data_IF_545622386319
#
_entry.id   IF_545622386319
#
_cell.length_a   1.000
_cell.length_b   1.000
_cell.length_c   1.000
_cell.angle_alpha   90.00
_cell.angle_beta   90.00
_cell.angle_gamma   90.00
#
_symmetry.space_group_name_H-M   'P 1'
#
loop_
_entity.id
_entity.type
_entity.pdbx_description
1 polymer ?
#
# COMPACT_ATOMS: atom_id res chain seq x y z
N UNK A 1 6.63 -9.55 62.49
CA UNK A 1 7.91 -9.34 61.36
C UNK A 1 8.03 -9.80 60.23
N UNK A 2 7.50 -9.10 59.13
CA UNK A 2 7.22 -9.18 57.99
C UNK A 2 8.04 -7.99 56.99
N UNK A 3 8.51 -9.34 56.56
CA UNK A 3 9.91 -8.27 55.79
C UNK A 3 9.63 -7.76 54.47
N UNK A 4 8.92 -7.02 53.65
CA UNK A 4 8.55 -6.89 52.04
C UNK A 4 9.81 -6.34 51.67
N UNK A 5 9.81 -7.30 50.87
CA UNK A 5 10.74 -7.73 49.53
C UNK A 5 10.18 -6.99 48.43
N UNK A 6 10.82 -5.43 48.42
CA UNK A 6 10.61 -4.54 47.24
C UNK A 6 11.39 -5.15 45.76
N UNK A 7 10.74 -5.13 45.12
CA UNK A 7 10.67 -5.81 43.87
C UNK A 7 11.22 -4.61 42.82
N UNK A 8 12.43 -4.04 42.91
CA UNK A 8 13.33 -2.98 42.31
C UNK A 8 13.09 -3.09 40.71
N UNK A 9 12.20 -3.03 39.80
CA UNK A 9 12.11 -3.30 38.02
C UNK A 9 12.84 -2.38 37.86
N UNK A 10 13.82 -2.60 37.49
CA UNK A 10 15.10 -1.62 36.96
C UNK A 10 14.39 -0.81 35.66
N UNK A 11 14.84 0.85 35.19
CA UNK A 11 14.05 1.29 34.04
C UNK A 11 14.36 0.78 33.19
N UNK A 12 15.69 0.12 32.91
CA UNK A 12 16.06 -0.36 31.62
C UNK A 12 15.38 -1.66 30.46
N UNK A 13 14.39 -2.42 32.09
CA UNK A 13 13.42 -3.13 31.06
C UNK A 13 12.10 -2.89 30.89
N UNK A 14 12.09 -1.49 31.41
CA UNK A 14 10.73 -0.64 30.96
C UNK A 14 10.68 -0.26 30.03
N UNK A 15 12.31 0.50 29.09
CA UNK A 15 12.54 0.73 28.34
C UNK A 15 12.41 0.07 27.00
N UNK A 16 13.06 -1.35 27.29
CA UNK A 16 13.34 -2.18 26.08
C UNK A 16 11.81 -2.43 25.46
N UNK A 17 11.16 -3.07 26.78
CA UNK A 17 9.17 -3.72 26.61
C UNK A 17 8.55 -2.34 25.41
N UNK A 18 8.58 -0.96 25.69
CA UNK A 18 8.49 0.35 25.41
C UNK A 18 8.77 0.42 23.69
N UNK A 19 10.17 -0.03 22.91
CA UNK A 19 10.75 0.04 22.23
C UNK A 19 9.97 -1.13 20.86
N UNK A 20 9.69 -1.71 21.84
CA UNK A 20 8.98 -3.61 21.08
C UNK A 20 7.57 -3.43 20.10
N UNK A 21 6.74 -2.14 20.83
CA UNK A 21 5.71 -1.81 20.11
C UNK A 21 5.10 -1.13 19.00
N UNK A 22 6.76 0.04 18.87
CA UNK A 22 6.62 0.07 17.97
C UNK A 22 6.40 -0.34 16.38
N UNK A 23 6.80 -1.65 16.15
CA UNK A 23 7.46 -2.28 15.05
C UNK A 23 5.73 -3.26 14.33
N UNK A 24 4.81 -3.33 14.75
CA UNK A 24 3.53 -3.86 14.09
C UNK A 24 2.97 -2.74 13.74
N UNK A 25 3.22 -2.40 12.10
CA UNK A 25 2.78 -1.51 10.90
C UNK A 25 1.40 -2.04 10.80
N UNK A 26 0.47 -1.99 10.94
CA UNK A 26 -0.96 -2.80 10.57
C UNK A 26 -0.83 -2.71 9.08
N UNK A 27 -0.55 -3.74 8.22
CA UNK A 27 -0.53 -3.73 7.09
C UNK A 27 -1.95 -3.77 6.33
N UNK A 28 -3.17 -2.21 6.10
CA UNK A 28 -4.41 -2.29 6.04
C UNK A 28 -4.24 -2.97 4.80
N UNK A 29 -4.93 -3.83 5.06
CA UNK A 29 -5.90 -4.85 3.72
C UNK A 29 -6.82 -4.13 2.73
N UNK A 30 -6.32 -3.43 1.46
CA UNK A 30 -7.64 -2.67 0.90
C UNK A 30 -8.32 -3.65 0.49
N UNK A 31 -9.75 -2.94 0.36
CA UNK A 31 -11.03 -3.47 0.20
C UNK A 31 -11.31 -3.28 -1.09
N UNK A 32 -11.42 -4.55 -2.12
CA UNK A 32 -11.42 -4.95 -3.53
C UNK A 32 -12.35 -3.09 -3.75
N UNK A 33 -12.18 -3.06 -4.83
CA UNK A 33 -13.36 -1.69 -4.89
C UNK A 33 -13.35 -1.86 -7.14
N UNK A 34 -14.61 -1.62 -7.42
CA UNK A 34 -14.21 -2.13 -8.97
C UNK A 34 -14.97 -0.28 -9.70
N UNK A 35 -13.65 -0.49 -10.75
CA UNK A 35 -14.28 1.24 -11.54
C UNK A 35 -14.66 0.61 -12.97
N UNK A 36 -15.22 1.65 -13.55
CA UNK A 36 -16.01 1.66 -14.46
C UNK A 36 -16.12 2.89 -15.33
N UNK A 37 -15.04 3.83 -15.07
CA UNK A 37 -14.90 5.19 -15.03
C UNK A 37 -13.38 5.76 -15.36
N UNK A 38 -13.08 6.89 -15.85
CA UNK A 38 -11.94 7.31 -16.06
C UNK A 38 -11.36 7.87 -14.39
N UNK A 39 -10.62 7.39 -13.97
CA UNK A 39 -10.52 8.01 -12.54
C UNK A 39 -8.69 7.28 -12.26
N UNK A 40 -7.96 8.28 -11.33
CA UNK A 40 -7.38 7.93 -10.99
C UNK A 40 -6.82 8.06 -9.20
N UNK A 41 -5.78 7.74 -8.46
CA UNK A 41 -5.81 7.68 -6.96
C UNK A 41 -4.99 6.55 -6.97
N UNK A 42 -5.26 6.48 -5.51
CA UNK A 42 -4.30 5.64 -4.86
C UNK A 42 -5.27 4.44 -4.18
N UNK A 43 -4.79 2.96 -4.11
CA UNK A 43 -5.29 2.60 -3.37
C UNK A 43 -4.42 1.02 -2.74
N UNK A 44 -4.47 0.53 -1.29
CA UNK A 44 -3.33 -0.48 -1.16
C UNK A 44 -2.61 -0.36 -1.55
N UNK A 45 -1.94 0.96 -0.92
CA UNK A 45 -0.34 1.30 -1.63
C UNK A 45 0.18 1.72 -2.51
N UNK A 46 -0.76 1.87 -3.91
CA UNK A 46 0.01 1.61 -5.26
C UNK A 46 -1.31 3.02 -6.02
N UNK A 47 -0.38 4.09 -6.80
CA UNK A 47 -0.85 4.66 -7.57
C UNK A 47 -1.85 3.64 -8.43
N UNK A 48 -3.03 4.06 -8.85
CA UNK A 48 -4.19 3.34 -10.15
C UNK A 48 -4.29 4.44 -11.54
N UNK A 49 -4.41 4.15 -12.00
CA UNK A 49 -5.17 4.75 -13.28
C UNK A 49 -6.41 3.50 -14.21
N UNK A 50 -7.50 4.05 -13.98
CA UNK A 50 -8.21 3.26 -15.13
C UNK A 50 -8.38 4.52 -16.28
N UNK A 51 -8.35 4.58 -17.70
CA UNK A 51 -9.18 5.76 -18.46
C UNK A 51 -9.37 4.75 -19.80
N UNK A 52 -10.05 5.33 -20.47
CA UNK A 52 -10.85 5.13 -21.86
C UNK A 52 -11.15 5.91 -22.70
N UNK A 53 -11.02 5.88 -23.77
CA UNK A 53 -12.10 6.85 -24.69
C UNK A 53 -13.96 6.59 -24.76
N UNK A 54 -13.98 5.41 -25.18
CA UNK A 54 -15.25 4.89 -25.19
C UNK A 54 -15.46 3.78 -24.95
N UNK A 55 -17.12 2.85 -25.36
CA UNK A 55 -17.17 1.57 -25.16
C UNK A 55 -17.11 1.50 -23.34
N UNK A 56 -17.45 0.00 -23.20
CA UNK A 56 -17.28 -0.22 -21.89
C UNK A 56 -16.31 -1.29 -21.09
N UNK A 57 -15.67 -0.71 -20.21
CA UNK A 57 -14.46 -1.26 -19.34
C UNK A 57 -14.93 -1.53 -17.70
N UNK A 58 -14.46 -2.51 -17.21
CA UNK A 58 -14.26 -2.46 -15.39
C UNK A 58 -12.57 -3.05 -15.02
N UNK A 59 -12.37 -2.35 -14.04
CA UNK A 59 -11.26 -2.42 -13.17
C UNK A 59 -11.31 -2.86 -11.71
N UNK A 60 -11.40 -3.66 -11.29
CA UNK A 60 -11.34 -4.11 -9.97
C UNK A 60 -9.60 -4.14 -9.19
N UNK A 61 -9.42 -3.17 -8.75
CA UNK A 61 -8.54 -2.56 -7.73
C UNK A 61 -8.52 -3.96 -6.64
N UNK A 62 -7.39 -4.52 -6.50
CA UNK A 62 -7.33 -5.55 -5.11
C UNK A 62 -6.38 -4.57 -4.48
N UNK A 63 -5.87 -5.60 -3.06
CA UNK A 63 -5.13 -5.11 -2.36
C UNK A 63 -3.73 -5.47 -2.86
N UNK A 64 -2.44 -4.67 -2.21
CA UNK A 64 -1.32 -4.01 -2.74
C UNK A 64 -1.27 -3.83 -4.02
N UNK A 65 -0.48 -4.29 -4.94
CA UNK A 65 -0.37 -4.13 -6.74
C UNK A 65 -1.72 -4.56 -7.57
N UNK A 66 -1.92 -5.73 -6.93
CA UNK A 66 -2.83 -6.17 -7.92
C UNK A 66 -4.26 -5.78 -8.31
N UNK A 67 -4.79 -6.14 -9.47
CA UNK A 67 -5.93 -5.43 -10.29
C UNK A 67 -6.36 -6.53 -10.93
N UNK A 68 -7.47 -6.43 -11.48
CA UNK A 68 -8.22 -7.62 -12.67
C UNK A 68 -9.07 -6.42 -13.55
N UNK A 69 -9.32 -6.44 -14.65
CA UNK A 69 -10.17 -5.64 -15.46
C UNK A 69 -10.46 -6.69 -16.75
N UNK A 70 -11.67 -6.12 -16.73
CA UNK A 70 -12.78 -6.61 -18.25
C UNK A 70 -13.02 -5.23 -18.66
N UNK A 71 -13.25 -5.95 -20.38
CA UNK A 71 -13.54 -4.42 -21.30
C UNK A 71 -14.40 -5.18 -22.34
N UNK A 72 -15.11 -4.79 -22.89
CA UNK A 72 -16.04 -4.76 -24.79
C UNK A 72 -16.09 -3.61 -25.35
N UNK A 73 -16.26 -3.54 -26.65
CA UNK A 73 -16.77 -2.62 -27.72
C UNK A 73 -15.58 -1.44 -27.53
N UNK A 74 -14.72 -1.34 -26.82
CA UNK A 74 -13.63 -0.35 -26.73
C UNK A 74 -12.79 -0.14 -28.10
N UNK A 75 -12.74 0.82 -27.97
CA UNK A 75 -11.60 1.52 -29.09
C UNK A 75 -10.24 1.31 -28.29
N UNK A 76 -9.80 2.40 -27.22
CA UNK A 76 -8.57 2.24 -26.63
C UNK A 76 -9.10 2.83 -24.86
N UNK A 77 -8.66 1.57 -24.21
CA UNK A 77 -8.34 1.27 -22.76
C UNK A 77 -7.18 1.16 -22.00
N UNK A 78 -6.79 1.60 -21.11
CA UNK A 78 -5.41 1.51 -20.38
C UNK A 78 -6.01 1.24 -18.42
N UNK A 79 -5.48 0.15 -18.04
CA UNK A 79 -5.39 -0.35 -16.44
C UNK A 79 -3.94 -0.45 -15.96
N UNK A 80 -3.87 0.32 -14.70
CA UNK A 80 -2.33 0.39 -14.45
C UNK A 80 -2.75 0.15 -12.84
N UNK A 81 -1.41 -0.23 -12.16
CA UNK A 81 -1.13 -0.06 -10.95
C UNK A 81 0.22 -0.17 -10.61
N UNK A 82 0.83 0.89 -9.63
CA UNK A 82 2.20 1.12 -9.43
C UNK A 82 2.23 2.11 -8.73
N UNK A 83 3.94 2.81 -9.05
CA UNK A 83 4.30 4.18 -8.10
C UNK A 83 4.50 5.03 -9.04
N UNK A 84 4.38 5.94 -8.44
CA UNK A 84 4.50 7.44 -9.30
C UNK A 84 5.59 8.13 -8.64
N UNK A 85 6.56 8.33 -9.69
CA UNK A 85 7.72 9.15 -9.28
C UNK A 85 7.35 10.78 -9.21
N UNK A 86 7.98 11.70 -8.42
CA UNK A 86 8.18 13.15 -8.61
C UNK A 86 9.13 13.88 -9.62
N UNK A 87 9.25 12.75 -10.74
CA UNK A 87 10.32 13.07 -11.77
C UNK A 87 11.47 13.99 -11.26
N UNK A 88 11.73 14.33 -9.94
CA UNK A 88 12.98 14.53 -9.69
C UNK A 88 14.12 14.19 -9.69
N UNK A 89 14.29 12.72 -9.56
CA UNK A 89 15.15 11.33 -9.48
C UNK A 89 15.58 10.53 -10.75
N UNK A 90 16.82 10.28 -11.17
CA UNK A 90 17.44 9.05 -12.09
C UNK A 90 17.01 7.97 -11.64
N UNK A 91 17.23 6.97 -12.09
CA UNK A 91 16.93 5.51 -11.72
C UNK A 91 18.28 5.37 -11.03
N UNK A 92 18.97 5.76 -11.11
CA UNK A 92 20.79 5.37 -10.32
C UNK A 92 20.25 5.90 -8.40
N UNK A 93 19.49 7.24 -8.64
CA UNK A 93 19.10 7.90 -7.33
C UNK A 93 17.97 7.42 -6.71
N UNK A 94 16.90 7.00 -7.66
CA UNK A 94 15.87 5.94 -6.79
C UNK A 94 16.74 4.40 -6.26
N UNK A 95 17.50 4.26 -6.84
CA UNK A 95 17.59 2.56 -6.79
C UNK A 95 17.08 1.31 -7.93
N UNK A 96 17.29 0.82 -6.78
CA UNK A 96 16.57 -1.25 -8.23
C UNK A 96 14.68 -0.79 -7.75
N UNK A 97 14.24 -1.00 -9.07
CA UNK A 97 13.19 -1.36 -9.48
C UNK A 97 12.94 -2.38 -9.91
N UNK A 98 12.56 -3.47 -9.46
CA UNK A 98 11.59 -4.44 -9.91
C UNK A 98 10.26 -4.81 -9.55
N UNK A 99 9.59 -5.46 -10.72
CA UNK A 99 7.91 -6.17 -9.76
C UNK A 99 7.99 -7.46 -10.37
N UNK A 100 7.38 -8.05 -9.54
CA UNK A 100 7.53 -9.26 -9.36
C UNK A 100 6.42 -10.48 -9.65
#
# INVERSE_FOLDING_TARGET
>A
MRVRKSLKVGAGMLALALLLVCFVIPMSEASARTLSSNETGTHGGYDYEYWKDTGNGSMTLKDGGAFSCQWSNINNILFRKGRKFNETQTYQQLGNITVE
#
